data_IF_506454631308
#
_entry.id   IF_506454631308
#
_cell.length_a   1.000
_cell.length_b   1.000
_cell.length_c   1.000
_cell.angle_alpha   90.00
_cell.angle_beta   90.00
_cell.angle_gamma   90.00
#
_symmetry.space_group_name_H-M   'P 1'
#
loop_
_entity.id
_entity.type
_entity.pdbx_description
1 polymer ?
#
# COMPACT_ATOMS: atom_id res chain seq x y z
N UNK A 1 -19.51 -11.88 -2.24
CA UNK A 1 -19.79 -10.55 -1.52
C UNK A 1 -18.77 -10.23 -0.05
N UNK A 2 -18.95 -10.97 0.41
CA UNK A 2 -18.42 -11.06 1.86
C UNK A 2 -16.79 -10.48 1.78
N UNK A 3 -16.49 -11.59 1.05
CA UNK A 3 -15.10 -11.63 0.45
C UNK A 3 -14.36 -10.10 -0.27
N UNK A 4 -15.23 -9.87 -1.13
CA UNK A 4 -15.25 -8.45 -1.84
C UNK A 4 -15.26 -7.16 -0.94
N UNK A 5 -16.01 -7.35 0.15
CA UNK A 5 -16.35 -6.32 1.24
C UNK A 5 -14.74 -6.31 2.20
N UNK A 6 -14.85 -7.41 2.65
CA UNK A 6 -13.24 -7.36 3.07
C UNK A 6 -11.82 -6.82 2.67
N UNK A 7 -11.51 -7.10 1.46
CA UNK A 7 -10.75 -6.78 0.35
C UNK A 7 -10.51 -5.64 0.28
N UNK A 8 -11.94 -4.91 0.23
CA UNK A 8 -12.18 -3.05 -0.09
C UNK A 8 -11.59 -2.80 1.42
N UNK A 9 -11.54 -3.38 2.72
CA UNK A 9 -11.61 -3.22 3.79
C UNK A 9 -10.36 -2.87 4.25
N UNK A 10 -9.74 -4.07 3.39
CA UNK A 10 -8.24 -4.68 4.22
C UNK A 10 -7.51 -3.26 3.15
N UNK A 11 -7.94 -2.64 1.77
CA UNK A 11 -7.43 -2.14 0.61
C UNK A 11 -7.18 -0.41 1.47
N UNK A 12 -8.44 -0.32 1.73
CA UNK A 12 -8.59 1.05 2.44
C UNK A 12 -7.64 1.17 3.98
N UNK A 13 -7.49 0.38 4.61
CA UNK A 13 -6.64 0.15 5.95
C UNK A 13 -4.98 0.43 5.73
N UNK A 14 -4.61 0.21 4.25
CA UNK A 14 -3.28 -0.15 4.01
C UNK A 14 -2.80 1.13 3.80
N UNK A 15 -4.31 1.74 2.65
CA UNK A 15 -4.35 3.49 2.77
C UNK A 15 -4.05 4.19 3.56
N UNK A 16 -5.21 4.36 4.50
CA UNK A 16 -4.84 4.75 5.99
C UNK A 16 -3.90 4.69 6.51
N UNK A 17 -3.33 4.04 6.70
CA UNK A 17 -1.67 4.08 7.06
C UNK A 17 -0.71 4.42 6.65
N UNK A 18 -0.65 4.39 4.90
CA UNK A 18 -0.03 4.71 4.06
C UNK A 18 0.30 6.46 4.61
N UNK A 19 -1.31 6.98 4.52
CA UNK A 19 -1.01 8.21 4.22
C UNK A 19 -0.85 9.04 5.94
N UNK A 20 -1.49 8.14 7.41
CA UNK A 20 -1.11 8.56 8.67
C UNK A 20 0.29 8.63 8.70
N UNK A 21 1.22 7.97 7.96
CA UNK A 21 2.88 7.83 8.01
C UNK A 21 2.95 9.50 7.57
N UNK A 22 2.64 9.87 6.19
CA UNK A 22 2.91 11.21 5.68
C UNK A 22 2.61 12.30 6.41
N UNK A 23 1.25 12.06 7.44
CA UNK A 23 0.82 12.89 8.44
C UNK A 23 1.34 12.73 9.76
N UNK A 24 1.92 11.75 10.09
CA UNK A 24 2.67 11.75 11.04
C UNK A 24 4.11 12.54 11.06
N UNK A 25 5.06 12.28 10.32
CA UNK A 25 6.44 12.75 9.74
C UNK A 25 5.99 14.38 9.94
N UNK A 26 5.29 14.93 8.49
CA UNK A 26 5.03 16.19 8.15
C UNK A 26 5.17 16.79 9.48
N UNK A 27 3.77 16.53 10.35
CA UNK A 27 3.73 17.15 11.87
C UNK A 27 4.95 16.95 12.71
N UNK A 28 5.72 16.24 12.83
CA UNK A 28 7.07 15.73 13.43
C UNK A 28 8.13 16.74 12.73
N UNK A 29 8.21 17.03 11.35
CA UNK A 29 8.94 18.04 10.61
C UNK A 29 8.21 19.33 10.64
N UNK A 30 7.22 19.63 11.48
CA UNK A 30 6.91 21.03 11.26
C UNK A 30 6.62 21.50 10.57
N UNK A 31 5.78 20.82 9.16
CA UNK A 31 5.22 21.26 8.22
C UNK A 31 3.50 21.10 8.70
N UNK A 32 2.65 22.44 8.33
CA UNK A 32 1.89 22.69 8.49
C UNK A 32 0.90 21.39 7.12
N UNK A 33 -0.29 20.75 8.39
CA UNK A 33 -1.15 20.30 7.35
C UNK A 33 -2.96 20.49 7.39
N UNK A 34 -2.84 20.93 6.27
CA UNK A 34 -4.30 21.37 6.19
C UNK A 34 -5.59 20.55 6.06
N UNK A 35 -5.72 19.50 5.53
CA UNK A 35 -6.31 18.17 5.64
C UNK A 35 -5.75 16.73 5.68
N UNK A 36 -6.26 15.87 6.47
CA UNK A 36 -6.23 14.64 6.67
C UNK A 36 -7.45 14.21 6.11
N UNK A 37 -7.26 13.41 4.80
CA UNK A 37 -8.85 12.50 5.06
C UNK A 37 -8.93 11.11 4.29
N UNK A 38 -9.73 10.44 4.89
CA UNK A 38 -9.77 8.99 4.66
C UNK A 38 -10.98 8.78 3.35
N UNK A 39 -10.55 7.98 2.67
CA UNK A 39 -11.50 7.75 1.38
C UNK A 39 -11.49 9.14 0.11
N UNK A 40 -11.87 9.20 -1.16
CA UNK A 40 -12.27 9.92 -1.58
C UNK A 40 -13.88 10.05 -1.87
N UNK A 41 -14.52 11.36 -2.67
CA UNK A 41 -15.39 11.79 -2.68
C UNK A 41 -16.49 12.84 -2.02
N UNK A 42 -17.37 13.06 -1.85
CA UNK A 42 -17.61 14.05 -1.11
C UNK A 42 -17.90 13.95 0.76
N UNK A 43 -17.17 14.71 1.55
CA UNK A 43 -17.50 14.47 2.92
C UNK A 43 -18.67 14.06 3.53
N UNK A 44 -18.41 13.07 4.01
CA UNK A 44 -19.44 12.32 5.04
C UNK A 44 -19.44 12.90 6.66
N UNK A 45 -18.10 13.28 6.80
CA UNK A 45 -17.90 13.80 8.16
C UNK A 45 -16.40 14.86 8.33
N UNK A 46 -16.40 15.74 8.78
CA UNK A 46 -15.41 16.36 8.89
C UNK A 46 -15.38 17.21 10.24
N UNK A 47 -14.13 17.36 10.91
CA UNK A 47 -14.08 17.89 12.01
C UNK A 47 -12.93 18.71 12.10
N UNK A 48 -12.37 19.36 12.48
CA UNK A 48 -11.20 20.60 13.06
C UNK A 48 -10.59 20.48 13.97
N UNK A 49 -9.43 20.23 14.15
CA UNK A 49 -8.74 19.77 15.60
C UNK A 49 -7.58 20.90 15.31
N UNK A 50 -7.12 21.27 16.54
CA UNK A 50 -5.79 22.73 16.06
C UNK A 50 -5.92 23.05 14.32
N UNK A 51 -4.71 23.24 13.65
CA UNK A 51 -4.66 23.67 12.54
C UNK A 51 -5.23 22.82 11.23
N UNK A 52 -5.55 21.08 11.81
CA UNK A 52 -5.61 20.10 10.54
C UNK A 52 -7.78 19.86 10.28
N UNK A 53 -7.86 20.37 9.46
CA UNK A 53 -9.44 19.26 9.26
C UNK A 53 -9.05 17.99 8.96
N UNK A 54 -9.78 17.31 9.49
CA UNK A 54 -9.96 15.38 9.77
C UNK A 54 -11.18 15.16 8.93
N UNK A 55 -11.23 14.70 7.77
CA UNK A 55 -12.33 14.13 6.91
C UNK A 55 -12.45 12.94 6.94
N UNK A 56 -13.83 12.36 6.84
CA UNK A 56 -14.07 10.97 5.88
C UNK A 56 -15.01 11.62 5.00
N UNK A 57 -14.75 10.85 4.41
CA UNK A 57 -15.25 10.37 2.76
C UNK A 57 -15.99 9.67 2.58
N UNK A 58 -16.82 9.35 1.29
CA UNK A 58 -18.10 8.72 0.90
C UNK A 58 -17.37 7.00 0.76
N UNK A 59 -16.18 7.07 -0.47
CA UNK A 59 -15.58 5.97 -1.25
C UNK A 59 -14.36 5.40 -0.17
N UNK A 60 -14.52 4.70 0.56
CA UNK A 60 -13.28 3.80 1.25
C UNK A 60 -12.05 3.57 0.58
N UNK A 61 -12.08 4.33 -0.40
CA UNK A 61 -10.97 4.06 -1.20
C UNK A 61 -9.85 5.30 -1.82
N UNK A 62 -8.53 4.95 -1.00
CA UNK A 62 -8.03 6.51 -1.56
C UNK A 62 -8.10 6.83 0.02
N UNK A 63 -7.31 7.82 0.17
CA UNK A 63 -6.93 9.08 1.80
C UNK A 63 -5.78 10.27 0.73
N UNK A 64 -5.70 11.06 1.82
CA UNK A 64 -5.03 11.85 1.22
C UNK A 64 -4.16 12.56 2.25
N UNK A 65 -3.28 12.90 2.49
CA UNK A 65 -2.37 13.87 3.65
C UNK A 65 -2.11 15.52 2.68
N UNK A 66 -3.31 16.34 2.90
CA UNK A 66 -2.87 17.42 2.31
C UNK A 66 -1.27 18.50 3.13
N UNK A 67 -0.53 19.35 2.28
CA UNK A 67 0.41 19.96 3.09
C UNK A 67 0.50 21.44 2.69
N UNK A 68 0.40 22.13 3.44
CA UNK A 68 0.77 23.20 3.03
C UNK A 68 2.09 23.52 1.80
N UNK A 69 1.68 23.86 0.83
CA UNK A 69 2.63 24.26 -0.62
C UNK A 69 3.26 22.82 -0.41
N UNK A 70 2.15 21.94 -0.69
CA UNK A 70 2.72 20.34 -1.83
C UNK A 70 2.76 20.97 -3.10
N UNK A 71 1.59 21.44 -3.83
CA UNK A 71 1.56 21.58 -5.17
C UNK A 71 2.35 22.39 -6.06
N UNK A 72 3.45 23.11 -5.21
CA UNK A 72 4.23 23.75 -5.58
C UNK A 72 5.61 22.95 -5.87
N UNK A 73 5.10 21.59 -5.26
CA UNK A 73 6.36 21.15 -5.13
C UNK A 73 6.04 19.52 -6.62
N UNK A 74 5.44 19.76 -7.30
CA UNK A 74 4.55 18.69 -8.25
C UNK A 74 3.69 17.73 -8.36
N UNK A 75 3.01 17.39 -6.57
CA UNK A 75 1.68 16.77 -6.70
C UNK A 75 0.67 17.49 -7.06
N UNK A 76 0.40 16.52 -8.15
CA UNK A 76 -1.26 17.42 -8.87
C UNK A 76 -2.19 16.85 -8.16
N UNK A 77 -2.75 18.00 -7.88
CA UNK A 77 -4.09 17.56 -6.90
C UNK A 77 -5.05 17.60 -8.03
N UNK A 78 -6.04 16.59 -8.44
CA UNK A 78 -6.95 16.98 -8.93
C UNK A 78 -7.97 17.34 -7.92
N UNK A 79 -8.05 18.92 -8.09
CA UNK A 79 -9.30 19.44 -7.51
C UNK A 79 -10.53 19.41 -8.52
N UNK A 80 -11.25 18.27 -7.60
CA UNK A 80 -13.49 18.06 -7.92
C UNK A 80 -13.42 19.20 -6.88
N UNK A 81 -13.71 20.23 -8.10
CA UNK A 81 -14.20 21.66 -7.51
C UNK A 81 -15.49 21.88 -6.89
N UNK A 82 -15.74 21.62 -5.50
CA UNK A 82 -17.04 21.35 -5.10
C UNK A 82 -18.27 22.65 -5.61
N UNK A 83 -19.34 22.36 -6.41
CA UNK A 83 -19.82 23.39 -7.41
C UNK A 83 -21.11 23.24 -6.38
N UNK A 84 -20.92 24.38 -5.33
CA UNK A 84 -22.18 24.20 -4.24
C UNK A 84 -22.30 25.49 -3.40
N UNK A 85 -22.09 26.81 -4.28
CA UNK A 85 -22.26 27.80 -3.48
C UNK A 85 -22.98 28.81 -4.71
N UNK A 86 -24.47 28.66 -4.24
CA UNK A 86 -25.22 29.96 -4.97
C UNK A 86 -25.01 30.82 -5.62
N UNK A 87 -24.96 31.62 -7.15
CA UNK A 87 -25.14 32.65 -7.86
C UNK A 87 -26.27 33.06 -7.35
N UNK A 88 -25.95 34.59 -6.58
CA UNK A 88 -26.88 35.44 -6.35
C UNK A 88 -26.35 36.69 -7.66
N UNK A 89 -27.48 36.95 -8.36
CA UNK A 89 -27.71 37.93 -9.47
C UNK A 89 -26.65 39.35 -8.84
N UNK A 90 -26.29 39.71 -10.18
CA UNK A 90 -26.82 40.80 -10.51
C UNK A 90 -26.49 41.67 -12.42
N UNK A 91 -27.69 41.89 -12.60
CA UNK A 91 -27.20 42.17 -14.10
C UNK A 91 -26.72 43.59 -14.11
N UNK A 92 -26.93 43.78 -15.59
CA UNK A 92 -27.23 45.20 -15.95
C UNK A 92 -25.08 45.35 -16.95
N UNK A 93 -24.83 45.22 -17.99
CA UNK A 93 -25.19 46.42 -19.11
C UNK A 93 -24.60 46.03 -20.24
N UNK A 94 -25.23 46.33 -21.54
CA UNK A 94 -24.46 45.66 -22.79
C UNK A 94 -24.05 47.36 -23.38
N UNK A 95 -23.23 47.73 -23.83
CA UNK A 95 -22.54 48.22 -24.67
C UNK A 95 -21.37 47.67 -25.88
N UNK A 96 -21.57 48.21 -27.11
CA UNK A 96 -20.92 47.54 -28.03
C UNK A 96 -19.52 48.25 -28.22
N UNK A 97 -18.96 47.38 -29.14
CA UNK A 97 -18.05 48.13 -30.74
C UNK A 97 -16.67 48.76 -30.33
N UNK A 98 -15.54 48.14 -30.54
CA UNK A 98 -14.86 48.39 -31.77
C UNK A 98 -13.68 47.96 -32.02
N UNK A 99 -13.38 46.85 -33.10
CA UNK A 99 -12.74 46.25 -33.76
C UNK A 99 -11.23 46.56 -33.62
N UNK A 100 -10.04 46.03 -32.68
CA UNK A 100 -8.66 45.78 -33.18
C UNK A 100 -8.36 44.44 -33.05
N UNK A 101 -7.25 43.73 -33.63
CA UNK A 101 -6.83 42.25 -33.71
C UNK A 101 -6.28 42.07 -32.38
N UNK A 102 -6.22 41.36 -31.40
CA UNK A 102 -6.25 40.85 -30.06
C UNK A 102 -4.87 40.52 -30.71
N UNK A 103 -3.88 40.34 -29.68
CA UNK A 103 -2.86 39.97 -30.31
C UNK A 103 -3.41 38.25 -28.82
N UNK A 104 -2.36 37.55 -28.54
CA UNK A 104 -3.13 35.94 -28.17
C UNK A 104 -2.88 36.68 -26.36
N UNK A 105 -3.84 36.72 -25.70
CA UNK A 105 -3.72 37.10 -24.06
C UNK A 105 -3.19 35.65 -23.65
N UNK A 106 -1.85 36.31 -23.43
CA UNK A 106 -0.93 35.22 -22.02
C UNK A 106 -2.43 35.63 -20.85
N UNK A 107 -2.75 34.41 -20.74
CA UNK A 107 -3.80 33.95 -19.35
C UNK A 107 -2.89 34.44 -18.71
N UNK A 108 -3.03 35.36 -17.60
CA UNK A 108 -2.43 35.63 -16.29
C UNK A 108 -2.17 33.97 -15.58
N UNK A 109 -1.15 33.72 -15.13
CA UNK A 109 -0.75 32.40 -14.55
C UNK A 109 -1.49 33.04 -13.23
N UNK A 110 -2.64 31.78 -12.99
CA UNK A 110 -3.15 31.63 -11.75
C UNK A 110 -2.41 31.59 -10.72
N UNK A 111 -2.87 32.93 -9.33
CA UNK A 111 -1.85 33.00 -8.25
C UNK A 111 -1.56 31.69 -7.74
N UNK A 112 -1.73 30.34 -7.79
CA UNK A 112 -1.57 29.08 -7.40
C UNK A 112 -0.17 28.72 -7.83
N UNK A 113 0.91 29.41 -8.44
CA UNK A 113 1.81 28.67 -8.18
C UNK A 113 3.13 29.46 -7.46
N UNK A 114 2.69 30.53 -6.94
CA UNK A 114 3.66 31.06 -5.68
C UNK A 114 3.88 30.44 -4.79
N UNK A 115 5.25 30.16 -4.50
CA UNK A 115 5.74 29.05 -3.63
C UNK A 115 4.79 30.02 -2.17
N UNK A 116 4.16 28.92 -0.90
CA UNK A 116 3.51 29.27 -0.28
C UNK A 116 4.75 30.09 0.88
N UNK A 117 4.06 31.55 1.35
CA UNK A 117 5.11 32.44 2.50
C UNK A 117 4.57 31.51 3.81
N UNK A 118 4.37 31.02 4.08
CA UNK A 118 4.45 30.03 5.38
C UNK A 118 6.06 29.35 5.46
N UNK A 119 6.57 29.87 6.54
CA UNK A 119 7.71 28.79 6.76
C UNK A 119 7.48 27.38 7.24
N UNK A 120 6.18 27.16 7.37
CA UNK A 120 6.36 25.90 7.71
C UNK A 120 5.98 25.24 6.35
N UNK A 121 5.56 25.18 5.69
CA UNK A 121 5.24 25.17 3.80
C UNK A 121 6.08 23.62 3.79
N UNK A 122 5.79 22.55 3.08
CA UNK A 122 6.85 21.87 2.50
C UNK A 122 7.62 22.21 1.46
N UNK A 123 7.37 22.98 0.40
CA UNK A 123 8.30 23.28 -0.20
C UNK A 123 9.17 24.09 0.29
N UNK A 124 9.24 25.07 1.62
CA UNK A 124 10.29 25.60 2.49
C UNK A 124 10.90 24.74 3.43
N UNK A 125 10.81 23.59 3.41
CA UNK A 125 11.45 22.90 4.32
C UNK A 125 12.95 21.95 3.52
N UNK A 126 13.53 22.25 4.46
CA UNK A 126 14.84 21.21 3.85
C UNK A 126 14.76 19.71 3.07
N UNK A 127 15.47 19.90 2.31
CA UNK A 127 15.42 18.42 1.36
C UNK A 127 15.58 17.17 1.87
N UNK A 128 15.86 17.28 2.86
CA UNK A 128 16.08 15.67 4.15
C UNK A 128 15.12 15.56 4.83
N UNK A 129 14.26 16.70 5.03
CA UNK A 129 12.55 16.56 5.52
C UNK A 129 11.88 16.14 4.71
N UNK A 130 11.72 16.85 3.21
CA UNK A 130 10.89 16.49 2.71
C UNK A 130 11.15 14.97 2.26
N UNK A 131 12.44 14.58 2.03
CA UNK A 131 12.41 12.82 1.41
C UNK A 131 11.96 12.59 2.82
N UNK A 132 12.08 12.74 4.27
CA UNK A 132 11.70 11.59 5.09
C UNK A 132 9.77 11.09 4.83
N UNK A 133 9.59 12.77 5.00
CA UNK A 133 7.90 12.84 4.48
C UNK A 133 7.30 12.04 3.43
N UNK A 134 8.39 11.89 2.24
CA UNK A 134 7.71 11.10 1.12
C UNK A 134 7.93 9.69 1.39
N UNK A 135 9.25 9.46 2.17
CA UNK A 135 9.19 7.72 2.45
C UNK A 135 8.47 7.37 3.94
N UNK A 136 8.01 8.38 4.75
CA UNK A 136 7.34 7.73 5.27
C UNK A 136 5.76 6.92 5.58
N UNK A 137 5.15 6.61 3.97
CA UNK A 137 4.16 6.21 4.09
C UNK A 137 4.33 5.20 3.78
N UNK A 138 5.81 4.94 2.75
CA UNK A 138 5.87 3.45 2.40
C UNK A 138 6.82 2.53 3.41
N UNK A 139 6.97 3.13 4.92
CA UNK A 139 7.71 2.65 5.68
C UNK A 139 6.60 2.14 6.70
N UNK A 140 5.61 3.13 6.97
CA UNK A 140 4.38 2.89 7.39
C UNK A 140 3.34 1.29 7.07
N UNK A 141 3.63 1.47 6.02
CA UNK A 141 3.12 0.00 5.28
C UNK A 141 4.30 -1.09 5.35
N UNK A 142 5.69 -0.78 5.47
CA UNK A 142 6.16 -2.07 5.57
C UNK A 142 6.00 -2.57 7.28
N UNK A 143 5.83 -1.49 7.85
CA UNK A 143 5.54 -2.12 9.34
C UNK A 143 4.50 -2.59 9.84
N UNK A 144 3.47 -2.30 9.27
CA UNK A 144 2.48 -2.56 8.94
C UNK A 144 2.12 -4.25 8.72
N UNK A 145 2.71 -4.45 7.41
CA UNK A 145 2.93 -5.81 7.00
C UNK A 145 4.07 -6.54 8.01
N UNK A 146 5.19 -6.11 8.63
CA UNK A 146 5.90 -6.81 9.75
C UNK A 146 4.74 -6.79 11.05
N UNK A 147 4.32 -6.13 11.15
CA UNK A 147 2.88 -6.45 12.77
C UNK A 147 2.27 -7.62 12.05
N UNK A 148 1.36 -7.24 10.96
CA UNK A 148 0.51 -8.43 10.37
C UNK A 148 1.05 -9.98 10.42
N UNK A 149 2.44 -10.09 10.08
CA UNK A 149 3.17 -11.13 9.71
C UNK A 149 3.57 -11.67 11.61
N UNK A 150 4.14 -11.04 11.95
CA UNK A 150 3.72 -11.47 13.66
C UNK A 150 2.89 -12.23 14.34
N UNK A 151 1.47 -11.33 14.13
CA UNK A 151 0.02 -11.80 14.43
C UNK A 151 -0.18 -12.83 14.13
N UNK A 152 0.38 -13.23 12.65
CA UNK A 152 0.03 -14.54 11.78
C UNK A 152 0.58 -15.19 11.97
N UNK A 153 2.15 -15.45 12.29
CA UNK A 153 3.21 -16.14 12.98
C UNK A 153 2.86 -16.69 15.05
N UNK A 154 2.21 -15.39 15.26
CA UNK A 154 1.92 -15.63 16.55
C UNK A 154 0.56 -16.31 17.27
N UNK A 155 -0.62 -15.53 16.23
CA UNK A 155 -1.82 -16.36 16.47
C UNK A 155 -2.04 -17.57 15.91
N UNK A 156 -1.83 -17.44 14.60
CA UNK A 156 -2.73 -18.51 13.32
C UNK A 156 -1.01 -19.67 13.36
N UNK A 157 0.25 -19.86 13.40
CA UNK A 157 0.48 -21.15 13.42
C UNK A 157 1.34 -21.36 14.38
N UNK A 158 -0.16 -21.17 15.67
CA UNK A 158 0.39 -21.70 16.90
C UNK A 158 -0.03 -23.64 16.54
N UNK A 159 1.18 -24.48 16.84
CA UNK A 159 0.82 -26.20 16.78
C UNK A 159 -0.07 -25.85 17.35
N UNK A 160 -1.19 -26.51 16.66
CA UNK A 160 -2.50 -27.34 17.38
C UNK A 160 -2.05 -29.00 17.98
N UNK A 161 -2.20 -28.95 19.46
CA UNK A 161 -1.50 -30.10 19.43
C UNK A 161 -2.66 -31.32 19.00
N UNK A 162 -2.20 -32.26 17.81
CA UNK A 162 -2.90 -33.18 17.57
C UNK A 162 -3.10 -33.20 15.82
N UNK A 163 -2.94 -32.03 15.42
CA UNK A 163 -2.75 -31.26 13.57
C UNK A 163 -1.54 -32.02 13.17
N UNK A 164 -1.18 -32.89 12.29
CA UNK A 164 -0.22 -33.64 11.98
C UNK A 164 -0.04 -32.14 10.35
N UNK A 165 -0.79 -31.05 10.23
CA UNK A 165 -0.34 -30.25 9.10
C UNK A 165 1.44 -30.41 9.01
N UNK A 166 1.65 -31.29 7.91
CA UNK A 166 3.21 -31.16 7.24
C UNK A 166 3.58 -29.78 7.06
N UNK A 167 3.49 -28.65 7.96
CA UNK A 167 4.47 -27.10 7.28
C UNK A 167 5.72 -27.98 6.90
N UNK A 168 5.36 -27.72 5.70
CA UNK A 168 6.92 -27.69 4.64
C UNK A 168 7.89 -26.42 5.08
N UNK A 169 8.40 -26.41 5.54
CA UNK A 169 9.27 -25.55 6.48
C UNK A 169 10.62 -25.69 5.43
N UNK A 170 10.85 -26.75 4.98
CA UNK A 170 12.10 -27.05 4.55
C UNK A 170 12.18 -28.31 3.58
N UNK A 171 13.06 -28.16 2.57
CA UNK A 171 13.44 -29.88 1.17
C UNK A 171 13.91 -30.46 1.92
N UNK A 172 14.41 -30.99 3.15
CA UNK A 172 14.66 -31.75 3.55
C UNK A 172 13.87 -32.47 4.42
N UNK A 173 13.69 -33.87 4.27
CA UNK A 173 12.97 -34.95 4.30
C UNK A 173 13.16 -34.87 6.15
N UNK A 174 12.13 -34.93 6.90
CA UNK A 174 12.75 -34.94 8.60
C UNK A 174 12.20 -36.32 8.79
N UNK A 175 11.00 -36.73 8.40
CA UNK A 175 10.40 -37.76 8.66
C UNK A 175 9.64 -38.43 7.49
N UNK A 176 9.00 -39.53 7.44
CA UNK A 176 7.77 -40.25 6.59
C UNK A 176 6.73 -40.75 7.68
N UNK A 177 5.38 -40.68 7.34
CA UNK A 177 4.19 -41.13 7.72
C UNK A 177 4.38 -42.65 7.48
N UNK A 178 3.55 -43.47 8.15
CA UNK A 178 3.69 -44.41 8.62
C UNK A 178 2.93 -45.33 7.46
N UNK A 179 3.16 -45.97 6.69
CA UNK A 179 3.00 -46.30 5.11
C UNK A 179 2.67 -45.50 3.75
N UNK A 180 3.79 -43.98 3.75
CA UNK A 180 4.33 -43.16 3.00
C UNK A 180 5.10 -44.21 1.55
N UNK A 181 4.07 -44.29 0.22
CA UNK A 181 4.31 -44.61 -0.85
C UNK A 181 5.94 -44.03 -1.24
N UNK A 182 6.33 -42.58 -0.73
CA UNK A 182 7.51 -41.73 -1.13
C UNK A 182 8.59 -42.74 -0.39
N UNK A 183 8.36 -43.43 0.25
CA UNK A 183 9.35 -44.13 1.48
C UNK A 183 9.98 -45.78 0.37
N UNK A 184 8.76 -46.13 0.18
CA UNK A 184 8.79 -47.11 -1.03
C UNK A 184 9.98 -46.74 -2.33
N UNK A 185 9.83 -45.54 -2.93
CA UNK A 185 10.31 -45.29 -3.27
C UNK A 185 12.27 -44.61 -3.69
N UNK A 186 12.30 -45.24 -2.15
CA UNK A 186 14.05 -44.81 -1.80
C UNK A 186 14.04 -43.75 -1.78
N UNK A 187 13.86 -42.56 -0.75
CA UNK A 187 13.70 -41.79 -0.64
C UNK A 187 14.18 -41.67 1.40
N UNK A 188 15.05 -41.31 1.90
CA UNK A 188 15.39 -41.33 3.06
C UNK A 188 15.45 -40.07 4.11
N UNK A 189 14.74 -40.25 5.45
CA UNK A 189 15.19 -39.23 6.31
C UNK A 189 16.72 -38.36 6.33
N UNK A 190 16.47 -36.98 5.75
CA UNK A 190 17.86 -36.46 5.56
C UNK A 190 18.01 -36.36 4.62
N UNK A 191 17.54 -36.66 3.75
CA UNK A 191 17.38 -36.31 1.71
C UNK A 191 17.10 -34.89 1.83
N UNK A 192 17.86 -34.19 0.83
CA UNK A 192 17.29 -32.86 0.75
C UNK A 192 17.17 -32.80 -0.75
N UNK A 193 15.76 -32.15 -1.10
CA UNK A 193 15.14 -32.34 -2.57
C UNK A 193 15.25 -31.52 -3.35
N UNK A 194 16.34 -31.31 -4.74
CA UNK A 194 16.88 -30.34 -5.24
C UNK A 194 16.00 -30.17 -6.60
N UNK A 195 15.49 -31.10 -7.43
CA UNK A 195 14.99 -31.35 -8.62
C UNK A 195 13.60 -32.07 -8.18
N UNK A 196 12.48 -31.58 -8.82
CA UNK A 196 11.17 -32.76 -9.09
C UNK A 196 10.99 -31.74 -10.70
N UNK A 197 10.68 -32.86 -11.37
CA UNK A 197 10.28 -33.36 -13.23
C UNK A 197 11.43 -32.16 -13.89
N UNK A 198 12.64 -32.36 -13.31
CA UNK A 198 13.53 -31.29 -13.89
C UNK A 198 13.26 -30.30 -13.42
N UNK A 199 12.76 -29.33 -13.02
CA UNK A 199 12.58 -27.96 -12.51
C UNK A 199 13.48 -27.94 -10.80
N UNK A 200 14.31 -27.04 -10.86
CA UNK A 200 14.70 -26.27 -9.50
C UNK A 200 13.72 -26.17 -8.35
N UNK A 201 13.94 -26.96 -7.33
CA UNK A 201 13.06 -26.71 -6.01
C UNK A 201 14.20 -25.36 -5.17
N UNK A 202 13.89 -24.53 -5.14
CA UNK A 202 15.02 -23.81 -3.86
C UNK A 202 14.44 -23.21 -2.63
N UNK A 203 12.69 -23.44 -2.24
CA UNK A 203 12.36 -23.72 -1.27
C UNK A 203 11.60 -24.75 -0.88
N UNK A 204 10.31 -24.73 0.27
CA UNK A 204 9.47 -25.25 0.66
C UNK A 204 8.77 -24.82 0.21
N UNK A 205 8.47 -23.76 -0.25
CA UNK A 205 6.98 -22.96 -1.34
C UNK A 205 6.90 -23.76 -2.29
N UNK A 206 8.12 -24.17 -3.21
CA UNK A 206 8.41 -24.78 -4.85
C UNK A 206 8.20 -26.42 -4.41
N UNK A 207 8.72 -26.72 -3.25
CA UNK A 207 8.31 -28.21 -3.15
C UNK A 207 6.79 -28.36 -3.01
N UNK A 208 6.07 -27.81 -2.77
CA UNK A 208 4.77 -27.71 -2.29
C UNK A 208 3.70 -27.19 -3.55
N UNK A 209 4.77 -26.34 -3.97
CA UNK A 209 3.88 -25.94 -5.59
C UNK A 209 3.61 -27.42 -6.78
N UNK A 210 5.11 -27.79 -6.58
CA UNK A 210 5.27 -28.88 -7.42
C UNK A 210 4.19 -29.91 -7.02
N UNK A 211 4.30 -30.25 -5.83
CA UNK A 211 3.81 -31.57 -5.57
C UNK A 211 2.15 -31.69 -5.32
N UNK A 212 1.86 -30.34 -5.54
CA UNK A 212 0.42 -29.81 -5.23
C UNK A 212 -0.48 -29.42 -6.75
N UNK A 213 0.63 -29.19 -7.43
CA UNK A 213 -0.04 -28.93 -9.17
C UNK A 213 0.67 -29.95 -10.44
N UNK A 214 0.58 -31.21 -9.91
CA UNK A 214 0.85 -32.26 -10.93
C UNK A 214 -0.50 -32.93 -10.94
N UNK A 215 -0.82 -33.14 -11.75
CA UNK A 215 -1.94 -34.70 -12.20
C UNK A 215 -1.68 -35.82 -12.04
N UNK A 216 -0.84 -36.37 -12.27
CA UNK A 216 -0.06 -37.69 -12.41
C UNK A 216 0.07 -38.10 -11.54
N UNK A 217 0.77 -37.19 -10.16
CA UNK A 217 1.22 -37.69 -9.16
C UNK A 217 2.30 -38.76 -8.97
N UNK A 218 3.23 -38.70 -10.31
CA UNK A 218 3.94 -39.06 -10.20
C UNK A 218 5.58 -38.40 -10.32
N UNK A 219 6.72 -38.30 -9.85
CA UNK A 219 7.62 -37.25 -9.07
C UNK A 219 9.18 -37.94 -10.10
N UNK A 220 9.61 -37.47 -10.91
CA UNK A 220 11.20 -37.65 -11.09
C UNK A 220 11.99 -36.72 -9.69
N UNK A 221 12.49 -37.17 -8.88
CA UNK A 221 12.79 -36.34 -7.88
C UNK A 221 14.63 -36.61 -7.59
N UNK A 222 14.97 -35.27 -7.60
CA UNK A 222 16.40 -35.52 -7.75
C UNK A 222 17.31 -35.01 -6.09
N UNK A 223 17.76 -35.49 -5.21
CA UNK A 223 18.13 -35.58 -4.04
C UNK A 223 19.12 -35.30 -4.10
N UNK A 224 19.51 -34.47 -3.04
CA UNK A 224 21.36 -34.64 -2.41
C UNK A 224 20.76 -35.16 -0.58
N UNK A 225 21.70 -36.34 -0.21
CA UNK A 225 22.46 -37.25 0.54
C UNK A 225 23.79 -37.14 1.02
N UNK A 226 24.00 -36.61 2.11
CA UNK A 226 24.73 -36.79 3.44
C UNK A 226 25.22 -38.34 3.70
N UNK A 227 26.43 -38.50 2.63
CA UNK A 227 26.24 -40.25 3.20
C UNK A 227 27.72 -40.22 4.27
N UNK A 228 27.36 -40.29 5.56
CA UNK A 228 28.69 -40.52 6.55
C UNK A 228 29.50 -41.28 6.13
N UNK A 229 30.81 -40.87 5.80
CA UNK A 229 31.48 -41.59 5.34
C UNK A 229 32.68 -42.09 6.58
#
# INVERSE_FOLDING_TARGET
>A
MLKILIAILVFGLIIFVHELGHFLVAKLMGVKVNEFAMGMGPKLFSFVRGETTYSLRLLPIGGFCAMEGEDAAGAGDVKLKDEGEAAEDTAGEVAADTGEPAEPAVLPATQEDAPSRDPRAFCNKKVWRRVLIVIAGATMNLILGFVLMVIYYGAVLQPEEGRDEVLFTTRTISQFYENAPSQASGLQVGDTILKINGKLVLSAFDLRFFLQNDEDGVFDMVVSREVDG
#
